data_IF_753725206525
#
_entry.id   IF_753725206525
#
_cell.length_a   1.000
_cell.length_b   1.000
_cell.length_c   1.000
_cell.angle_alpha   90.00
_cell.angle_beta   90.00
_cell.angle_gamma   90.00
#
_symmetry.space_group_name_H-M   'P 1'
#
loop_
_entity.id
_entity.type
_entity.pdbx_description
1 polymer ?
#
# COMPACT_ATOMS: atom_id res chain seq x y z
N UNK A 1 29.50 23.58 -10.14
CA UNK A 1 28.38 22.56 -11.06
C UNK A 1 29.02 21.28 -10.93
N UNK A 2 30.44 21.51 -11.80
CA UNK A 2 30.92 19.89 -11.82
C UNK A 2 31.58 18.79 -10.40
N UNK A 3 32.10 19.73 -9.41
CA UNK A 3 32.00 18.88 -8.57
C UNK A 3 31.27 18.29 -7.82
N UNK A 4 29.89 18.73 -7.60
CA UNK A 4 28.75 18.13 -6.96
C UNK A 4 28.20 16.42 -7.49
N UNK A 5 28.53 16.64 -8.94
CA UNK A 5 28.29 14.98 -9.23
C UNK A 5 29.07 13.90 -9.25
N UNK A 6 30.79 14.49 -8.93
CA UNK A 6 31.42 13.38 -8.54
C UNK A 6 31.56 12.96 -7.27
N UNK A 7 30.59 13.75 -6.19
CA UNK A 7 30.40 12.73 -5.13
C UNK A 7 29.32 12.09 -5.26
N UNK A 8 28.33 12.26 -5.74
CA UNK A 8 26.90 11.59 -5.79
C UNK A 8 27.36 9.78 -6.77
N UNK A 9 28.18 9.95 -7.59
CA UNK A 9 29.03 8.57 -8.23
C UNK A 9 29.90 7.85 -7.15
N UNK A 10 30.75 8.70 -5.99
CA UNK A 10 31.40 8.17 -5.52
C UNK A 10 30.67 7.31 -4.41
N UNK A 11 29.79 7.79 -3.88
CA UNK A 11 28.60 7.50 -2.93
C UNK A 11 27.75 5.98 -3.20
N UNK A 12 27.30 6.09 -4.37
CA UNK A 12 26.92 5.02 -5.42
C UNK A 12 27.69 3.56 -5.55
N UNK A 13 29.02 4.27 -5.52
CA UNK A 13 30.49 2.55 -5.79
C UNK A 13 30.46 2.39 -4.15
N UNK A 14 30.58 2.57 -3.34
CA UNK A 14 30.45 2.87 -1.73
C UNK A 14 29.18 2.16 -1.13
N UNK A 15 28.31 1.48 -1.52
CA UNK A 15 26.67 1.01 -1.19
C UNK A 15 27.15 -0.46 -2.22
N UNK A 16 27.81 -0.51 -3.21
CA UNK A 16 27.56 -1.89 -4.11
C UNK A 16 28.78 -2.47 -4.21
N UNK A 17 29.47 -2.62 -2.82
CA UNK A 17 30.91 -3.42 -3.01
C UNK A 17 30.73 -4.57 -2.20
N UNK A 18 30.89 -6.06 -2.72
CA UNK A 18 31.08 -7.45 -2.27
C UNK A 18 29.79 -7.81 -1.37
N UNK A 19 29.98 -9.52 -1.12
CA UNK A 19 30.54 -10.35 -1.85
C UNK A 19 29.76 -11.80 -2.33
N UNK A 20 31.05 -12.35 -3.43
CA UNK A 20 30.65 -13.40 -3.71
C UNK A 20 31.31 -14.55 -2.50
N UNK A 21 30.81 -15.40 -2.51
CA UNK A 21 31.52 -16.64 -2.05
C UNK A 21 31.05 -18.07 -2.42
N UNK A 22 32.09 -19.06 -2.72
CA UNK A 22 31.40 -20.30 -3.28
C UNK A 22 32.62 -21.23 -1.86
N UNK A 23 31.98 -22.00 -1.57
CA UNK A 23 32.25 -23.22 -1.16
C UNK A 23 31.14 -24.32 -0.76
N UNK A 24 32.06 -25.97 -0.89
CA UNK A 24 30.87 -27.15 -1.08
C UNK A 24 30.94 -28.24 0.24
N UNK A 25 30.27 -29.23 0.11
CA UNK A 25 29.95 -30.52 1.02
C UNK A 25 30.33 -30.60 2.49
N UNK A 26 30.00 -31.79 2.64
CA UNK A 26 29.59 -33.26 2.36
C UNK A 26 27.87 -33.83 2.99
N UNK A 27 27.84 -35.23 2.42
CA UNK A 27 26.13 -35.73 2.80
C UNK A 27 26.11 -36.78 4.49
N UNK A 28 24.81 -37.06 4.78
CA UNK A 28 24.61 -37.71 5.44
C UNK A 28 23.27 -38.28 5.47
N UNK A 29 22.60 -39.21 5.88
CA UNK A 29 21.91 -40.33 6.05
C UNK A 29 20.70 -40.62 7.03
N UNK A 30 19.26 -41.18 6.22
CA UNK A 30 18.25 -41.24 6.98
C UNK A 30 18.44 -41.90 8.41
N UNK A 31 17.22 -41.87 9.38
CA UNK A 31 16.49 -42.58 10.06
C UNK A 31 15.23 -42.09 10.73
N UNK A 32 14.36 -42.62 10.43
CA UNK A 32 12.63 -42.91 11.34
C UNK A 32 12.74 -43.17 12.24
N UNK A 33 11.70 -42.73 13.21
CA UNK A 33 10.82 -43.55 14.29
C UNK A 33 9.77 -43.03 15.41
N UNK A 34 8.73 -43.66 14.90
CA UNK A 34 7.40 -43.12 15.51
C UNK A 34 7.33 -43.39 16.81
N UNK A 35 7.12 -42.51 17.97
CA UNK A 35 6.02 -42.73 19.24
C UNK A 35 6.19 -41.49 19.80
N UNK A 36 5.47 -41.21 20.31
CA UNK A 36 4.84 -39.72 21.36
C UNK A 36 5.69 -39.79 22.74
N UNK A 37 6.76 -38.52 22.67
CA UNK A 37 7.67 -38.79 23.98
C UNK A 37 7.73 -37.77 25.16
N UNK A 38 8.09 -37.95 25.80
CA UNK A 38 8.08 -36.67 27.05
C UNK A 38 8.72 -35.77 26.62
N UNK A 39 9.10 -34.75 27.32
CA UNK A 39 9.67 -33.36 27.59
C UNK A 39 11.07 -34.16 27.56
N UNK A 40 11.34 -34.80 28.61
CA UNK A 40 12.72 -35.29 28.92
C UNK A 40 13.32 -36.34 27.81
N UNK A 41 12.48 -37.44 26.77
CA UNK A 41 13.20 -37.96 26.00
C UNK A 41 12.84 -37.85 24.84
N UNK A 42 12.13 -36.09 24.59
CA UNK A 42 12.36 -35.43 23.14
C UNK A 42 13.85 -34.75 23.41
N UNK A 43 14.76 -34.26 24.17
CA UNK A 43 15.92 -33.90 24.37
C UNK A 43 17.08 -34.79 24.79
N UNK A 44 16.66 -35.87 24.48
CA UNK A 44 17.31 -37.48 24.51
C UNK A 44 17.54 -38.11 22.90
N UNK A 45 16.26 -38.10 21.64
CA UNK A 45 16.34 -37.95 20.29
C UNK A 45 16.56 -37.19 19.67
N UNK A 46 16.39 -35.35 20.73
CA UNK A 46 17.04 -34.37 20.29
C UNK A 46 18.16 -33.52 20.41
N UNK A 47 19.18 -34.16 20.60
CA UNK A 47 20.14 -33.74 21.03
C UNK A 47 21.54 -32.92 20.71
N UNK A 48 20.49 -31.87 19.07
CA UNK A 48 20.97 -30.97 18.14
C UNK A 48 20.68 -29.73 18.52
N UNK A 49 19.82 -29.75 19.77
CA UNK A 49 19.51 -28.13 19.71
C UNK A 49 20.91 -27.27 20.88
N UNK A 50 20.90 -28.24 21.54
CA UNK A 50 22.60 -27.80 22.22
C UNK A 50 23.38 -27.47 21.70
N UNK A 51 23.40 -27.62 20.23
CA UNK A 51 24.86 -27.23 19.91
C UNK A 51 24.80 -26.15 18.69
N UNK A 52 23.02 -25.85 17.91
CA UNK A 52 22.85 -25.17 17.02
C UNK A 52 21.89 -23.76 17.56
N UNK A 53 22.35 -22.50 17.89
CA UNK A 53 21.37 -21.76 18.62
C UNK A 53 20.96 -20.77 17.89
N UNK A 54 21.23 -21.00 16.27
CA UNK A 54 21.05 -19.92 15.30
C UNK A 54 19.47 -19.77 14.70
N UNK A 55 18.35 -19.67 16.24
CA UNK A 55 17.05 -18.98 15.78
C UNK A 55 17.14 -17.88 15.88
N UNK A 56 17.18 -16.68 15.14
CA UNK A 56 17.00 -15.15 15.47
C UNK A 56 15.86 -15.12 16.44
N UNK A 57 15.75 -15.03 17.58
CA UNK A 57 15.29 -14.65 18.74
C UNK A 57 15.38 -13.45 18.92
N UNK A 58 13.75 -12.64 18.63
CA UNK A 58 14.27 -10.61 19.26
C UNK A 58 15.35 -10.92 20.36
N UNK A 59 16.04 -9.61 20.36
CA UNK A 59 16.56 -8.99 21.96
C UNK A 59 15.81 -9.52 22.99
N UNK A 60 16.45 -10.21 23.64
CA UNK A 60 15.98 -10.44 25.33
C UNK A 60 14.74 -11.49 25.45
N UNK A 61 14.64 -12.39 24.68
CA UNK A 61 13.55 -12.82 24.90
C UNK A 61 15.02 -14.62 25.01
N UNK A 62 14.37 -15.54 25.68
CA UNK A 62 14.70 -16.91 25.98
C UNK A 62 13.84 -17.80 25.52
N UNK A 63 13.59 -18.93 24.18
CA UNK A 63 12.84 -19.39 24.08
C UNK A 63 12.84 -20.81 24.43
N UNK A 64 11.69 -21.15 25.19
CA UNK A 64 11.98 -22.86 25.47
C UNK A 64 11.11 -23.46 24.34
N UNK A 65 11.37 -25.07 24.21
CA UNK A 65 10.49 -25.48 23.06
C UNK A 65 9.16 -25.59 23.38
N UNK A 66 8.41 -25.71 24.88
CA UNK A 66 7.18 -25.52 25.16
C UNK A 66 6.44 -24.29 24.63
N UNK A 67 7.23 -23.17 24.84
CA UNK A 67 6.79 -22.04 23.80
C UNK A 67 5.64 -22.01 22.78
N UNK A 68 6.64 -22.79 22.17
CA UNK A 68 6.18 -23.10 20.56
C UNK A 68 5.31 -24.24 20.39
N UNK A 69 5.30 -25.54 21.25
CA UNK A 69 5.04 -26.61 21.43
C UNK A 69 3.94 -26.71 22.55
N UNK A 70 2.81 -25.98 22.16
CA UNK A 70 2.00 -26.17 23.47
C UNK A 70 0.99 -27.10 23.78
N UNK A 71 0.40 -27.43 22.36
CA UNK A 71 0.11 -28.97 22.12
C UNK A 71 0.51 -30.16 21.66
N UNK A 72 1.16 -30.49 22.45
CA UNK A 72 1.51 -32.22 21.80
C UNK A 72 0.69 -33.10 21.26
N UNK A 73 -0.83 -32.88 21.49
CA UNK A 73 -1.64 -33.45 20.85
C UNK A 73 -2.30 -33.66 19.55
N UNK A 74 -1.89 -32.02 19.10
CA UNK A 74 -1.79 -31.58 17.80
C UNK A 74 -1.03 -31.99 17.11
N UNK A 75 -0.28 -32.75 16.84
CA UNK A 75 0.81 -33.21 16.11
C UNK A 75 0.67 -33.99 14.83
N UNK A 76 0.85 -33.90 13.73
CA UNK A 76 0.41 -34.49 12.31
C UNK A 76 1.74 -35.13 11.98
N UNK A 77 1.72 -36.53 12.07
CA UNK A 77 2.51 -36.79 11.28
C UNK A 77 3.25 -36.38 9.81
N UNK A 78 2.46 -35.73 9.27
CA UNK A 78 2.35 -35.35 7.85
C UNK A 78 2.91 -33.96 7.83
N UNK A 79 2.32 -32.50 8.67
CA UNK A 79 2.42 -31.64 9.10
C UNK A 79 3.53 -30.64 10.04
N UNK A 80 3.46 -32.12 10.95
CA UNK A 80 4.59 -31.53 12.40
C UNK A 80 3.32 -30.42 13.42
N UNK A 81 3.64 -29.68 14.40
CA UNK A 81 2.88 -29.12 15.08
C UNK A 81 2.88 -28.25 14.78
N UNK A 82 1.61 -26.91 15.10
CA UNK A 82 0.84 -26.17 14.35
C UNK A 82 1.45 -24.74 15.38
N UNK A 83 2.83 -24.35 15.06
CA UNK A 83 3.09 -23.79 15.95
C UNK A 83 3.11 -22.11 14.91
N UNK A 84 2.28 -21.15 16.28
CA UNK A 84 2.01 -19.38 16.12
C UNK A 84 3.12 -18.52 16.11
N UNK A 85 3.92 -18.74 14.89
CA UNK A 85 4.96 -17.53 14.90
C UNK A 85 5.22 -16.06 15.38
N UNK A 86 3.10 -15.40 15.74
CA UNK A 86 3.04 -14.26 15.87
C UNK A 86 3.10 -14.18 17.52
N UNK A 87 3.14 -15.44 18.07
CA UNK A 87 3.15 -14.75 20.15
C UNK A 87 4.45 -14.17 20.19
N UNK A 88 5.87 -14.66 19.31
CA UNK A 88 7.14 -14.01 19.59
C UNK A 88 7.59 -13.36 18.44
N UNK A 89 6.89 -13.37 16.99
CA UNK A 89 7.70 -12.03 16.29
C UNK A 89 5.95 -11.15 15.76
N UNK A 90 6.56 -10.16 15.18
CA UNK A 90 5.34 -9.52 14.77
C UNK A 90 5.72 -9.31 12.83
N UNK A 91 4.32 -9.48 12.32
CA UNK A 91 4.56 -9.18 10.81
C UNK A 91 4.95 -7.75 10.30
N UNK A 92 5.33 -8.06 9.01
CA UNK A 92 6.38 -7.41 8.33
C UNK A 92 5.74 -6.22 7.67
N UNK A 93 6.24 -4.70 7.99
CA UNK A 93 5.39 -3.80 7.41
C UNK A 93 5.40 -3.64 5.71
N UNK A 94 4.82 -2.77 5.46
CA UNK A 94 4.66 -3.14 3.20
C UNK A 94 5.82 -3.15 2.59
N UNK A 95 7.02 -2.77 3.03
CA UNK A 95 8.25 -2.30 2.76
C UNK A 95 9.06 -3.86 2.79
N UNK A 96 8.70 -4.45 3.61
CA UNK A 96 8.86 -5.95 3.71
C UNK A 96 8.26 -7.35 2.91
N UNK A 97 6.79 -7.56 3.75
CA UNK A 97 6.04 -7.70 3.45
C UNK A 97 5.27 -6.99 1.96
N UNK A 98 5.37 -6.63 1.38
CA UNK A 98 5.13 -5.85 0.26
C UNK A 98 3.30 -6.33 0.32
N UNK A 99 2.40 -5.55 -0.28
CA UNK A 99 0.94 -5.41 0.02
C UNK A 99 -0.13 -6.90 -0.56
N UNK A 100 0.60 -7.96 -0.73
CA UNK A 100 0.06 -9.02 -0.84
C UNK A 100 0.34 -10.36 0.26
N UNK A 101 1.64 -10.11 0.78
CA UNK A 101 1.96 -11.44 1.37
C UNK A 101 1.25 -11.16 3.22
N UNK A 102 0.53 -10.23 3.49
CA UNK A 102 0.57 -10.50 4.96
C UNK A 102 -0.25 -11.46 4.69
N UNK A 103 -1.15 -11.78 4.07
CA UNK A 103 -1.64 -13.38 3.77
C UNK A 103 -1.39 -14.76 3.35
N UNK A 104 0.28 -14.64 3.39
CA UNK A 104 1.15 -15.57 2.81
C UNK A 104 1.62 -16.37 4.63
N UNK A 105 1.44 -17.69 4.68
CA UNK A 105 2.61 -17.99 5.97
C UNK A 105 3.58 -17.45 5.76
N UNK A 106 4.48 -17.62 7.02
CA UNK A 106 5.53 -16.69 7.51
C UNK A 106 6.51 -17.96 6.91
N UNK A 107 6.40 -19.16 6.84
CA UNK A 107 7.06 -20.68 6.58
C UNK A 107 7.54 -20.39 4.91
N UNK A 108 6.54 -19.72 4.25
CA UNK A 108 6.70 -19.56 3.06
C UNK A 108 8.28 -19.08 2.18
N UNK A 109 8.09 -18.24 3.40
CA UNK A 109 9.37 -16.82 2.80
C UNK A 109 10.80 -17.64 4.07
N UNK A 110 10.30 -18.23 4.80
CA UNK A 110 11.36 -17.84 6.13
C UNK A 110 11.96 -19.58 5.79
N UNK A 111 11.51 -20.77 5.33
CA UNK A 111 12.01 -22.35 5.54
C UNK A 111 12.26 -22.45 3.78
N UNK A 112 13.16 -22.98 3.45
CA UNK A 112 13.51 -23.16 2.34
C UNK A 112 13.15 -24.62 2.02
N UNK A 113 13.33 -25.28 3.21
CA UNK A 113 13.54 -27.02 2.55
C UNK A 113 11.65 -27.53 2.14
N UNK A 114 11.06 -26.25 2.08
CA UNK A 114 9.57 -26.40 2.04
C UNK A 114 9.02 -25.89 0.31
N UNK A 115 8.03 -26.50 -0.15
CA UNK A 115 7.32 -26.06 -1.21
C UNK A 115 6.03 -25.10 -1.06
N UNK A 116 5.98 -23.59 -0.79
CA UNK A 116 3.76 -23.57 -0.47
C UNK A 116 3.54 -24.11 -1.68
N UNK A 117 2.94 -24.75 -1.26
CA UNK A 117 1.23 -24.87 -2.50
C UNK A 117 -0.15 -24.45 -1.51
N UNK A 118 -0.91 -24.06 -2.64
CA UNK A 118 -2.46 -23.81 -2.55
C UNK A 118 -3.21 -25.34 -2.78
N UNK A 119 -4.03 -25.03 -1.38
CA UNK A 119 -5.17 -25.92 -1.37
C UNK A 119 -6.61 -25.91 -1.47
N UNK A 120 -7.50 -26.02 -1.85
CA UNK A 120 -8.75 -26.11 -1.92
C UNK A 120 -9.65 -27.44 -0.89
N UNK A 121 -9.65 -26.43 0.31
CA UNK A 121 -9.88 -27.43 1.40
C UNK A 121 -11.90 -26.49 1.97
N UNK A 122 -12.64 -27.42 1.77
CA UNK A 122 -14.05 -26.85 1.42
C UNK A 122 -14.59 -25.58 0.38
N UNK A 123 -14.33 -25.94 -0.64
CA UNK A 123 -14.13 -25.04 -1.57
C UNK A 123 -13.58 -23.85 -1.56
N UNK A 124 -12.43 -23.24 -0.30
CA UNK A 124 -11.97 -22.26 -0.05
C UNK A 124 -10.29 -22.64 -0.28
N UNK A 125 -9.63 -21.62 -1.57
CA UNK A 125 -8.36 -22.16 -1.01
C UNK A 125 -7.13 -21.78 -0.01
N UNK A 126 -6.95 -22.49 0.36
CA UNK A 126 -6.04 -22.86 1.90
C UNK A 126 -4.74 -22.96 1.75
N UNK A 127 -3.68 -21.87 2.30
CA UNK A 127 -2.30 -22.56 2.46
C UNK A 127 -1.70 -23.45 2.77
N UNK A 128 -1.06 -24.24 2.35
CA UNK A 128 -0.02 -26.15 2.71
C UNK A 128 1.39 -25.57 2.40
N UNK A 129 2.24 -26.73 2.43
CA UNK A 129 3.64 -26.88 2.11
C UNK A 129 3.84 -28.49 1.91
N UNK A 130 4.47 -28.33 1.05
CA UNK A 130 5.35 -29.17 0.79
C UNK A 130 6.64 -29.69 0.68
N UNK A 131 7.20 -30.41 1.73
CA UNK A 131 8.68 -30.99 2.00
C UNK A 131 8.91 -31.09 0.55
N UNK A 132 10.79 -30.56 0.02
CA UNK A 132 11.40 -30.11 -1.17
C UNK A 132 11.66 -31.95 -1.14
N UNK A 133 12.87 -32.34 -0.05
CA UNK A 133 12.96 -33.50 0.44
C UNK A 133 12.72 -34.04 1.73
N UNK A 134 12.32 -35.24 2.09
CA UNK A 134 12.03 -35.46 3.27
C UNK A 134 12.54 -35.61 4.19
N UNK A 135 13.79 -36.55 3.85
CA UNK A 135 14.74 -36.61 4.28
C UNK A 135 15.76 -35.07 5.08
N UNK A 136 15.77 -34.21 3.93
CA UNK A 136 16.59 -32.76 4.43
C UNK A 136 15.60 -32.09 5.17
N UNK A 137 14.29 -32.49 5.39
CA UNK A 137 13.65 -31.57 6.02
C UNK A 137 13.39 -31.48 7.71
N UNK A 138 14.42 -30.12 8.12
CA UNK A 138 14.04 -29.64 9.59
C UNK A 138 13.06 -28.60 9.58
N UNK A 139 11.98 -28.58 10.37
CA UNK A 139 10.88 -27.74 10.59
C UNK A 139 12.09 -26.72 11.95
N UNK A 140 12.77 -26.66 12.06
CA UNK A 140 13.30 -25.50 12.94
C UNK A 140 14.28 -24.60 12.15
N UNK A 141 14.40 -25.06 10.91
CA UNK A 141 15.38 -24.12 10.14
C UNK A 141 14.69 -22.99 9.41
N UNK A 142 14.64 -21.97 10.51
CA UNK A 142 14.14 -20.57 10.08
C UNK A 142 15.24 -19.46 9.65
N UNK A 143 15.10 -19.46 8.05
CA UNK A 143 15.79 -18.67 7.55
C UNK A 143 15.23 -17.12 7.69
N UNK A 144 16.30 -15.77 7.52
CA UNK A 144 15.97 -14.64 6.90
C UNK A 144 15.38 -14.41 5.50
N UNK A 145 13.89 -14.42 5.36
CA UNK A 145 13.71 -14.28 3.77
C UNK A 145 14.64 -13.38 3.12
N UNK A 146 15.18 -14.26 2.11
CA UNK A 146 16.28 -13.03 1.01
C UNK A 146 15.22 -13.14 -0.45
N UNK A 147 15.85 -12.22 -1.26
CA UNK A 147 15.26 -12.00 -2.69
C UNK A 147 14.76 -13.30 -3.72
N UNK A 148 15.90 -14.69 -3.25
CA UNK A 148 15.71 -16.09 -3.57
C UNK A 148 14.48 -16.83 -3.32
N UNK A 149 14.04 -16.09 -1.95
CA UNK A 149 12.72 -16.76 -1.42
C UNK A 149 11.20 -16.27 -2.66
N UNK A 150 11.46 -15.07 -2.93
CA UNK A 150 10.33 -14.42 -3.77
C UNK A 150 10.20 -15.54 -5.30
N UNK A 151 11.27 -16.04 -5.41
CA UNK A 151 11.49 -16.79 -6.85
C UNK A 151 11.10 -18.32 -6.56
N UNK A 152 10.23 -18.92 -5.39
CA UNK A 152 9.44 -19.94 -5.45
C UNK A 152 7.98 -19.87 -5.54
N UNK A 153 7.52 -18.29 -5.43
CA UNK A 153 6.24 -18.33 -5.49
C UNK A 153 6.09 -17.47 -7.30
N UNK A 154 7.06 -16.42 -7.65
CA UNK A 154 6.55 -15.39 -8.08
C UNK A 154 7.16 -16.63 -9.69
N UNK A 155 7.10 -17.11 -10.28
CA UNK A 155 6.99 -18.07 -11.61
C UNK A 155 5.95 -18.13 -12.26
N UNK A 156 6.60 -18.01 -13.50
CA UNK A 156 5.64 -18.61 -14.68
C UNK A 156 4.99 -19.85 -14.71
N UNK A 157 3.46 -19.54 -14.29
CA UNK A 157 2.52 -20.79 -14.42
C UNK A 157 2.26 -21.28 -12.79
N UNK A 158 2.55 -20.66 -11.84
CA UNK A 158 2.65 -20.88 -10.64
C UNK A 158 0.61 -20.88 -10.46
N UNK A 159 0.69 -21.76 -9.16
CA UNK A 159 -0.67 -22.71 -8.89
C UNK A 159 -1.06 -21.69 -7.76
N UNK A 160 -0.32 -20.60 -7.16
CA UNK A 160 -0.60 -20.09 -5.84
C UNK A 160 -1.18 -19.01 -6.05
N UNK A 161 -1.60 -18.52 -6.91
CA UNK A 161 -2.34 -17.37 -7.36
C UNK A 161 -1.59 -15.80 -7.34
N UNK A 162 -0.09 -15.95 -7.16
CA UNK A 162 0.77 -14.70 -7.20
C UNK A 162 1.02 -14.47 -8.61
N UNK A 163 1.83 -13.08 -8.70
CA UNK A 163 2.09 -12.74 -9.96
C UNK A 163 3.38 -13.78 -10.44
N UNK A 164 3.28 -13.53 -11.34
CA UNK A 164 4.94 -14.30 -12.65
C UNK A 164 5.99 -13.30 -12.08
N UNK A 165 5.59 -12.19 -11.65
CA UNK A 165 6.84 -11.04 -11.38
C UNK A 165 6.85 -10.97 -10.13
N UNK A 166 7.57 -10.66 -9.40
CA UNK A 166 7.75 -10.14 -7.82
C UNK A 166 7.29 -8.45 -7.94
N UNK A 167 6.39 -7.92 -7.54
CA UNK A 167 6.42 -6.33 -7.55
C UNK A 167 6.93 -5.75 -6.48
N UNK A 168 7.72 -4.70 -6.64
CA UNK A 168 8.07 -3.78 -5.43
C UNK A 168 7.01 -3.11 -4.44
N UNK A 169 7.77 -2.75 -3.53
CA UNK A 169 6.90 -2.49 -2.62
C UNK A 169 6.48 -1.27 -3.25
N UNK A 170 4.86 -0.69 -2.65
CA UNK A 170 4.58 0.47 -3.16
C UNK A 170 5.25 1.80 -2.19
N UNK A 171 5.97 2.63 -3.37
CA UNK A 171 6.36 3.75 -3.26
C UNK A 171 5.51 5.17 -2.50
N UNK A 172 6.34 6.22 -1.90
CA UNK A 172 5.73 7.31 -1.39
C UNK A 172 4.36 7.75 -2.35
N UNK A 173 4.42 8.00 -3.67
CA UNK A 173 3.79 8.35 -4.59
C UNK A 173 1.87 7.39 -4.43
N UNK A 174 2.26 6.16 -3.87
CA UNK A 174 1.17 5.60 -3.70
C UNK A 174 0.49 6.27 -2.33
N UNK A 175 1.06 6.64 -1.32
CA UNK A 175 0.60 6.37 -0.01
C UNK A 175 -0.47 7.71 0.10
N UNK A 176 -1.22 8.47 -0.78
CA UNK A 176 -1.94 9.26 -0.91
C UNK A 176 -3.57 7.89 -0.71
N UNK A 177 -3.25 6.72 -1.11
CA UNK A 177 -4.55 6.24 -1.79
C UNK A 177 -4.54 5.04 -0.68
N UNK A 178 -3.72 4.21 -0.60
CA UNK A 178 -3.62 3.22 1.16
C UNK A 178 -2.18 2.97 1.53
N UNK A 179 -2.11 2.29 1.89
CA UNK A 179 -1.00 1.93 3.09
C UNK A 179 0.47 1.53 2.02
N UNK A 180 1.55 2.56 2.27
CA UNK A 180 2.52 2.09 1.33
C UNK A 180 3.57 2.31 2.04
N UNK A 181 5.09 2.43 1.47
CA UNK A 181 6.35 3.01 2.55
C UNK A 181 6.68 4.45 1.87
N UNK A 182 7.36 5.23 3.07
CA UNK A 182 8.39 6.30 2.61
C UNK A 182 9.06 5.98 1.61
N UNK A 183 9.10 5.64 1.04
CA UNK A 183 10.27 5.18 -0.12
C UNK A 183 10.23 5.52 -1.07
N UNK A 184 11.20 5.69 -2.44
CA UNK A 184 10.70 6.61 -3.58
C UNK A 184 11.23 4.63 -3.98
N UNK A 185 10.38 3.78 -4.30
CA UNK A 185 10.83 2.27 -4.71
C UNK A 185 11.26 1.81 -6.37
N UNK A 186 10.87 2.92 -6.93
CA UNK A 186 10.93 2.57 -8.82
C UNK A 186 11.13 3.78 -9.69
N UNK A 187 11.27 3.79 -10.48
CA UNK A 187 11.79 4.87 -11.62
C UNK A 187 10.80 5.29 -11.89
N UNK A 188 9.83 5.01 -12.20
CA UNK A 188 8.70 5.98 -12.59
C UNK A 188 8.12 7.10 -11.47
N UNK A 189 8.12 6.42 -10.32
CA UNK A 189 7.51 7.44 -8.94
C UNK A 189 8.85 8.44 -8.95
N UNK A 190 10.35 8.17 -8.67
CA UNK A 190 11.45 9.00 -8.65
C UNK A 190 10.90 10.49 -10.16
N UNK A 191 10.64 9.87 -11.47
CA UNK A 191 10.44 10.67 -12.51
C UNK A 191 9.62 11.60 -12.09
N UNK A 192 8.28 10.95 -11.62
CA UNK A 192 7.13 12.13 -11.07
C UNK A 192 7.06 12.74 -9.66
N UNK A 193 8.28 12.36 -8.81
CA UNK A 193 8.42 13.54 -7.98
C UNK A 193 9.09 14.53 -8.03
N UNK A 194 10.10 14.27 -9.46
CA UNK A 194 11.10 15.32 -9.89
C UNK A 194 9.83 16.44 -10.80
N UNK A 195 9.27 15.79 -11.52
CA UNK A 195 7.84 17.02 -12.19
C UNK A 195 7.40 17.34 -11.47
N UNK A 196 7.00 16.93 -10.48
CA UNK A 196 5.70 17.83 -9.14
C UNK A 196 6.92 18.53 -8.85
N UNK A 197 8.11 18.37 -8.01
CA UNK A 197 8.68 19.41 -7.37
C UNK A 197 9.14 20.62 -8.28
N UNK A 198 9.31 20.20 -9.61
CA UNK A 198 9.42 21.40 -10.24
C UNK A 198 8.72 22.27 -11.01
N UNK A 199 7.51 21.68 -10.77
CA UNK A 199 6.22 22.77 -11.32
C UNK A 199 5.60 23.04 -9.86
N UNK A 200 5.55 22.66 -8.74
CA UNK A 200 5.50 23.52 -7.25
C UNK A 200 6.62 24.95 -7.66
N UNK A 201 7.82 23.97 -7.39
CA UNK A 201 8.63 25.36 -7.52
C UNK A 201 8.54 26.49 -8.60
N UNK A 202 8.28 25.79 -9.64
CA UNK A 202 7.84 27.21 -11.17
C UNK A 202 6.81 28.12 -10.48
N UNK A 203 5.84 27.60 -9.84
CA UNK A 203 4.46 28.14 -9.14
C UNK A 203 4.68 29.08 -8.18
N UNK A 204 5.80 28.42 -7.58
CA UNK A 204 5.92 29.34 -5.91
C UNK A 204 6.84 30.56 -6.50
N UNK A 205 8.06 30.27 -7.45
CA UNK A 205 8.71 31.14 -7.90
C UNK A 205 7.93 32.52 -8.85
N UNK A 206 6.76 32.51 -9.61
CA UNK A 206 6.31 32.75 -10.04
C UNK A 206 5.08 33.79 -9.51
N UNK A 207 4.63 33.21 -8.96
CA UNK A 207 3.66 34.07 -7.46
C UNK A 207 4.58 34.95 -6.12
N UNK A 208 5.97 34.98 -6.17
CA UNK A 208 6.63 35.29 -5.66
C UNK A 208 7.87 36.85 -6.28
N UNK A 209 7.67 36.58 -7.79
CA UNK A 209 7.71 37.25 -8.98
C UNK A 209 6.61 38.06 -9.43
N UNK A 210 5.87 37.72 -9.13
CA UNK A 210 4.60 38.76 -9.47
C UNK A 210 4.27 39.29 -8.25
N UNK A 211 4.30 39.35 -6.99
CA UNK A 211 4.23 40.21 -5.71
C UNK A 211 4.72 41.45 -5.31
N UNK A 212 5.63 42.26 -6.83
CA UNK A 212 5.81 43.34 -6.36
C UNK A 212 4.72 44.31 -5.69
N UNK A 213 3.66 44.17 -5.98
CA UNK A 213 2.70 44.58 -5.26
C UNK A 213 2.00 44.66 -3.64
N UNK A 214 2.49 43.22 -2.96
CA UNK A 214 2.04 43.22 -1.69
C UNK A 214 3.15 43.29 -0.38
N UNK A 215 3.62 43.88 -0.74
CA UNK A 215 5.05 44.70 0.02
C UNK A 215 4.17 45.23 1.60
N UNK A 216 2.82 45.41 1.75
CA UNK A 216 1.81 46.11 2.42
C UNK A 216 1.13 45.91 3.38
N UNK A 217 0.84 44.40 2.91
CA UNK A 217 -0.34 43.39 3.69
C UNK A 217 -0.16 43.29 4.88
N UNK A 218 0.99 42.84 5.22
CA UNK A 218 1.83 42.12 6.66
C UNK A 218 2.01 43.07 7.91
N UNK A 219 2.56 43.65 7.56
CA UNK A 219 2.78 45.07 8.48
C UNK A 219 2.03 44.86 10.02
N UNK A 220 1.98 44.24 10.90
CA UNK A 220 1.45 44.83 12.10
C UNK A 220 -0.01 44.29 12.59
N UNK A 221 -0.60 42.97 12.45
CA UNK A 221 -1.73 42.38 12.38
C UNK A 221 -1.56 41.44 13.29
N UNK A 222 -2.89 42.01 14.52
CA UNK A 222 -2.12 40.79 15.17
C UNK A 222 -3.10 39.20 14.39
N UNK A 223 -2.24 37.72 14.93
CA UNK A 223 -2.56 36.49 14.40
C UNK A 223 -3.60 35.88 15.10
N UNK A 224 -5.09 36.14 14.76
CA UNK A 224 -6.06 35.59 15.26
C UNK A 224 -6.34 33.78 14.57
N UNK A 225 -5.70 32.70 15.61
CA UNK A 225 -6.06 31.61 15.18
C UNK A 225 -7.42 31.00 15.20
N UNK A 226 -8.41 31.76 15.54
CA UNK A 226 -9.73 30.92 15.44
C UNK A 226 -10.37 31.37 14.00
N UNK A 227 -9.86 32.73 13.42
CA UNK A 227 -9.62 33.41 12.04
C UNK A 227 -9.24 32.55 10.78
N UNK A 228 -7.64 32.09 11.00
CA UNK A 228 -6.98 30.92 10.41
C UNK A 228 -7.95 29.28 10.41
N UNK A 229 -8.21 28.63 12.08
CA UNK A 229 -8.94 27.54 12.14
C UNK A 229 -10.55 27.61 11.23
N UNK A 230 -11.00 28.35 11.03
CA UNK A 230 -12.25 28.92 10.44
C UNK A 230 -12.10 28.92 8.98
N UNK A 231 -11.00 29.44 8.50
CA UNK A 231 -10.39 29.64 6.97
C UNK A 231 -9.96 28.21 6.78
N UNK A 232 -9.42 27.46 7.88
CA UNK A 232 -8.86 26.23 7.23
C UNK A 232 -9.16 25.04 6.89
N UNK A 233 -10.14 24.95 8.27
CA UNK A 233 -11.18 23.41 8.23
C UNK A 233 -12.47 24.44 7.93
N UNK A 234 -13.44 24.81 8.26
CA UNK A 234 -14.44 25.39 7.84
C UNK A 234 -14.74 25.87 6.24
N UNK A 235 -13.47 26.49 5.87
CA UNK A 235 -13.81 27.15 4.30
C UNK A 235 -13.07 26.13 3.35
N UNK A 236 -12.08 25.67 3.70
CA UNK A 236 -11.37 24.83 2.84
C UNK A 236 -11.47 23.19 3.08
N UNK A 237 -11.42 22.39 4.29
CA UNK A 237 -11.67 21.24 4.35
C UNK A 237 -13.44 20.68 4.31
N UNK A 238 -14.59 21.28 4.77
CA UNK A 238 -15.45 21.51 4.64
C UNK A 238 -16.47 22.03 3.63
N UNK A 239 -15.62 23.09 2.61
CA UNK A 239 -16.01 23.63 1.88
C UNK A 239 -16.72 24.42 1.59
N UNK A 240 -17.36 24.90 2.84
CA UNK A 240 -18.64 25.94 3.05
C UNK A 240 -18.99 27.09 2.16
N UNK A 241 -17.40 27.50 1.68
CA UNK A 241 -17.87 28.62 0.44
C UNK A 241 -19.07 27.96 -0.67
N UNK A 242 -18.37 26.92 -0.90
CA UNK A 242 -19.20 25.95 -2.44
C UNK A 242 -20.13 25.38 -2.38
N UNK A 243 -20.63 25.37 -0.60
CA UNK A 243 -21.88 25.06 0.26
C UNK A 243 -23.41 26.25 -0.27
N UNK A 244 -22.44 27.26 0.38
CA UNK A 244 -23.26 28.32 0.05
C UNK A 244 -23.62 28.60 -1.34
N UNK A 245 -22.92 28.29 -2.08
CA UNK A 245 -22.76 28.71 -3.87
C UNK A 245 -24.07 27.87 -4.63
N UNK A 246 -23.69 26.28 -4.19
CA UNK A 246 -24.70 25.56 -4.83
C UNK A 246 -24.34 23.84 -3.27
N UNK A 247 -25.68 23.61 -3.38
CA UNK A 247 -25.59 22.15 -2.27
C UNK A 247 -25.35 21.67 -3.41
N UNK A 248 -25.43 21.23 -4.40
CA UNK A 248 -25.33 20.19 -5.43
C UNK A 248 -24.15 20.27 -6.15
N UNK A 249 -23.54 21.26 -6.44
CA UNK A 249 -21.30 21.09 -6.50
C UNK A 249 -20.99 20.42 -5.76
N UNK A 250 -21.71 21.08 -4.41
CA UNK A 250 -20.90 20.77 -2.91
C UNK A 250 -20.94 18.96 -2.28
N UNK A 251 -22.09 18.67 -2.90
CA UNK A 251 -22.43 17.16 -2.49
C UNK A 251 -21.88 16.34 -3.90
N UNK A 252 -21.51 16.14 -5.21
CA UNK A 252 -20.83 15.85 -6.12
C UNK A 252 -19.13 16.02 -5.66
N UNK A 253 -18.86 17.32 -5.19
CA UNK A 253 -17.53 17.53 -5.01
C UNK A 253 -17.22 16.68 -3.58
N UNK A 254 -17.98 16.51 -3.03
CA UNK A 254 -17.40 16.07 -1.49
C UNK A 254 -17.79 14.76 -1.59
N UNK A 255 -18.16 13.80 -2.44
CA UNK A 255 -18.42 12.27 -2.92
C UNK A 255 -16.86 12.02 -3.54
N UNK A 256 -16.36 12.92 -3.97
CA UNK A 256 -14.67 13.11 -4.90
C UNK A 256 -13.78 13.33 -3.66
N UNK A 257 -13.75 14.38 -3.04
CA UNK A 257 -12.83 14.88 -1.97
C UNK A 257 -12.65 14.23 -0.92
N UNK A 258 -13.86 13.83 -0.43
CA UNK A 258 -14.01 12.93 1.42
C UNK A 258 -13.32 11.42 1.01
N UNK A 259 -13.53 11.51 -0.11
CA UNK A 259 -13.15 9.94 -0.43
C UNK A 259 -11.88 9.74 -0.31
N UNK A 260 -11.00 10.41 -1.69
CA UNK A 260 -9.66 10.90 -1.60
C UNK A 260 -8.99 10.89 -0.31
N UNK A 261 -9.58 12.02 0.40
CA UNK A 261 -8.84 12.23 2.00
C UNK A 261 -8.85 11.45 3.01
N UNK A 262 -10.20 10.34 2.64
CA UNK A 262 -10.20 9.20 3.51
C UNK A 262 -9.32 8.31 3.04
N UNK A 263 -9.21 7.75 1.88
CA UNK A 263 -7.85 7.13 1.76
C UNK A 263 -6.66 7.65 2.07
N UNK A 264 -6.32 9.29 1.84
CA UNK A 264 -4.67 9.22 2.28
C UNK A 264 -5.13 9.14 3.92
N UNK A 265 -5.83 9.69 4.85
CA UNK A 265 -5.63 9.39 6.36
C UNK A 265 -5.66 7.90 6.06
N UNK A 266 -6.60 7.32 5.91
CA UNK A 266 -6.37 5.59 6.02
C UNK A 266 -4.73 5.01 5.88
N UNK A 267 -4.08 5.17 4.45
CA UNK A 267 -2.84 5.21 3.82
C UNK A 267 -2.08 5.79 5.07
N UNK A 268 -1.76 7.11 5.59
CA UNK A 268 -0.91 7.39 6.38
C UNK A 268 -0.90 6.27 7.45
N UNK A 269 -2.09 6.42 7.92
CA UNK A 269 -2.19 5.87 9.53
C UNK A 269 -1.96 4.36 9.49
N UNK A 270 -2.28 3.36 8.50
CA UNK A 270 -1.79 2.29 8.29
C UNK A 270 -0.09 2.03 8.34
N UNK A 271 -0.10 2.93 7.47
CA UNK A 271 1.81 3.19 7.50
C UNK A 271 1.83 3.22 8.10
N UNK A 272 1.96 4.67 8.89
CA UNK A 272 2.73 5.05 10.58
C UNK A 272 2.24 3.75 11.75
N UNK A 273 1.16 3.73 11.74
CA UNK A 273 0.77 2.07 12.73
C UNK A 273 1.68 1.30 12.48
N UNK A 274 1.58 0.47 11.15
CA UNK A 274 2.35 -0.79 10.92
C UNK A 274 4.11 -0.50 11.23
N UNK A 275 4.23 1.08 11.86
CA UNK A 275 5.97 1.23 11.89
C UNK A 275 6.19 1.10 13.14
N UNK A 276 5.18 2.07 13.99
CA UNK A 276 5.36 2.59 15.42
C UNK A 276 4.68 1.48 16.23
N UNK A 277 4.05 0.78 15.92
CA UNK A 277 2.79 -0.42 16.61
C UNK A 277 2.62 -1.65 16.52
N UNK A 278 3.90 -2.10 15.89
CA UNK A 278 4.15 -3.89 15.44
C UNK A 278 3.66 -4.67 16.22
N UNK A 279 3.04 -4.30 17.89
CA UNK A 279 2.62 -5.16 18.41
C UNK A 279 1.17 -5.50 18.53
N UNK A 280 0.87 -4.69 18.26
CA UNK A 280 -0.95 -4.20 17.84
C UNK A 280 -1.46 -5.04 17.00
N UNK A 281 -2.38 -6.04 16.81
CA UNK A 281 -3.04 -7.12 16.48
C UNK A 281 -3.85 -6.02 15.41
N UNK A 282 -4.66 -5.03 16.07
CA UNK A 282 -5.80 -4.67 15.05
C UNK A 282 -5.23 -3.14 14.24
N UNK A 283 -3.98 -3.40 14.03
CA UNK A 283 -2.98 -2.31 13.08
C UNK A 283 -3.16 -3.17 11.52
N UNK A 284 -3.12 -4.43 11.57
CA UNK A 284 -3.12 -4.60 10.68
C UNK A 284 -4.23 -5.26 9.97
N UNK A 285 -5.37 -5.10 10.42
CA UNK A 285 -6.64 -5.29 10.03
C UNK A 285 -6.93 -4.12 8.62
N UNK A 286 -6.17 -3.07 9.02
CA UNK A 286 -5.75 -1.94 8.29
C UNK A 286 -4.96 -2.10 7.06
N UNK A 287 -4.04 -2.89 6.80
CA UNK A 287 -3.04 -3.58 5.81
C UNK A 287 -3.70 -4.87 4.98
N UNK A 288 -4.39 -5.17 6.14
CA UNK A 288 -5.01 -7.07 5.16
C UNK A 288 -6.15 -6.77 4.15
N UNK A 289 -5.62 -6.52 2.71
CA UNK A 289 -7.08 -5.97 1.91
C UNK A 289 -7.91 -7.56 2.01
N UNK A 290 -7.85 -8.76 2.24
CA UNK A 290 -9.24 -9.60 2.85
C UNK A 290 -9.68 -9.42 3.74
N UNK A 291 -9.51 -8.49 4.75
CA UNK A 291 -10.16 -8.13 5.68
C UNK A 291 -11.67 -7.35 5.32
N UNK A 292 -12.71 -7.56 6.28
CA UNK A 292 -13.62 -7.18 5.84
C UNK A 292 -14.08 -5.25 5.02
N UNK A 293 -13.40 -5.07 6.69
CA UNK A 293 -13.41 -3.57 6.34
C UNK A 293 -12.83 -3.15 5.43
N UNK A 294 -11.54 -3.28 5.48
CA UNK A 294 -10.40 -2.21 4.59
C UNK A 294 -11.09 -3.07 3.02
N UNK A 295 -11.34 -4.43 2.69
CA UNK A 295 -12.25 -4.49 1.13
C UNK A 295 -13.68 -3.56 1.25
N UNK A 296 -14.32 -3.25 2.30
CA UNK A 296 -15.70 -2.58 2.02
C UNK A 296 -15.19 -1.06 1.76
N UNK A 297 -14.69 -0.31 2.87
CA UNK A 297 -13.63 0.87 2.56
C UNK A 297 -13.19 1.13 1.47
N UNK A 298 -12.76 0.29 1.05
CA UNK A 298 -11.99 0.41 -0.70
C UNK A 298 -12.47 0.69 -1.90
N UNK A 299 -13.53 -0.57 -1.76
CA UNK A 299 -14.81 0.04 -2.57
C UNK A 299 -15.45 1.19 -2.78
N UNK A 300 -16.36 1.00 -1.48
CA UNK A 300 -17.04 2.33 -1.53
C UNK A 300 -16.39 3.37 -1.92
N UNK A 301 -15.32 3.66 -0.97
CA UNK A 301 -14.98 5.54 -1.83
C UNK A 301 -14.33 5.17 -2.89
N UNK A 302 -13.67 4.17 -3.64
CA UNK A 302 -13.62 3.90 -5.07
C UNK A 302 -15.00 4.43 -5.89
N UNK A 303 -16.24 3.73 -5.69
CA UNK A 303 -17.34 3.94 -6.18
C UNK A 303 -18.04 5.24 -5.76
N UNK A 304 -18.02 5.54 -5.03
CA UNK A 304 -18.04 7.53 -4.59
C UNK A 304 -17.26 8.41 -5.37
N UNK A 305 -15.73 8.06 -5.55
CA UNK A 305 -15.19 8.92 -6.65
C UNK A 305 -15.71 8.87 -8.16
N UNK A 306 -16.10 7.27 -9.11
CA UNK A 306 -17.03 6.89 -9.82
C UNK A 306 -18.13 8.11 -10.46
N UNK A 307 -18.74 8.33 -8.79
CA UNK A 307 -19.97 8.52 -9.10
C UNK A 307 -20.25 10.18 -8.90
N UNK A 308 -19.31 10.23 -8.31
CA UNK A 308 -19.21 11.81 -8.17
C UNK A 308 -18.37 12.20 -9.68
N UNK A 309 -17.79 11.93 -9.98
CA UNK A 309 -17.48 12.29 -11.56
C UNK A 309 -18.13 11.97 -12.62
N UNK A 310 -18.98 10.75 -12.35
CA UNK A 310 -20.12 10.82 -13.71
C UNK A 310 -21.56 11.93 -13.51
N UNK A 311 -21.86 12.27 -11.23
CA UNK A 311 -22.55 13.40 -11.43
C UNK A 311 -21.68 15.05 -11.78
N UNK A 312 -20.70 15.07 -11.77
CA UNK A 312 -20.03 16.31 -12.09
C UNK A 312 -20.19 16.11 -13.33
N UNK A 313 -20.07 15.19 -14.34
CA UNK A 313 -19.90 15.43 -16.46
C UNK A 313 -21.29 15.98 -16.24
N UNK A 314 -22.18 14.93 -15.71
CA UNK A 314 -23.94 15.44 -16.34
C UNK A 314 -24.29 16.43 -15.56
N UNK A 315 -23.88 17.04 -14.27
CA UNK A 315 -24.13 18.37 -14.09
C UNK A 315 -23.76 19.47 -15.19
N UNK A 316 -22.18 19.48 -15.29
CA UNK A 316 -21.99 20.28 -16.56
C UNK A 316 -22.21 20.31 -17.92
N UNK A 317 -23.04 18.89 -18.04
CA UNK A 317 -23.65 19.14 -19.20
C UNK A 317 -25.01 20.00 -19.81
N UNK A 318 -25.87 19.17 -18.60
CA UNK A 318 -26.96 20.03 -17.69
C UNK A 318 -27.20 21.50 -17.96
N UNK A 319 -26.11 22.20 -16.85
CA UNK A 319 -25.81 23.52 -17.26
C UNK A 319 -25.10 24.28 -18.23
N UNK A 320 -24.81 23.52 -19.22
CA UNK A 320 -24.01 24.18 -20.38
C UNK A 320 -25.41 23.95 -21.62
N UNK A 321 -26.07 23.48 -21.32
CA UNK A 321 -27.50 23.51 -22.41
C UNK A 321 -28.63 25.02 -21.69
N UNK A 322 -28.64 25.25 -20.46
CA UNK A 322 -28.54 26.48 -20.26
C UNK A 322 -28.22 27.57 -20.01
N UNK A 323 -26.81 27.63 -20.50
CA UNK A 323 -26.39 29.14 -20.62
C UNK A 323 -25.06 28.95 -21.76
N UNK A 324 -25.44 28.21 -22.57
CA UNK A 324 -24.53 27.95 -23.82
C UNK A 324 -23.92 29.17 -24.73
N UNK A 325 -23.10 29.59 -24.80
CA UNK A 325 -22.45 30.09 -26.39
C UNK A 325 -22.03 28.81 -26.96
N UNK A 326 -22.63 28.93 -28.06
CA UNK A 326 -22.19 27.87 -29.36
C UNK A 326 -20.56 28.01 -29.73
N UNK A 327 -20.07 27.17 -29.70
CA UNK A 327 -18.53 27.04 -30.51
C UNK A 327 -17.18 26.40 -29.81
N UNK A 328 -17.60 26.52 -28.36
CA UNK A 328 -16.36 26.27 -27.26
C UNK A 328 -16.47 24.43 -27.30
N UNK A 329 -14.78 24.47 -27.84
CA UNK A 329 -14.59 22.49 -27.55
C UNK A 329 -15.18 22.14 -25.91
N UNK A 330 -15.77 20.97 -25.89
CA UNK A 330 -15.62 19.63 -24.78
C UNK A 330 -14.54 19.73 -24.42
N UNK A 331 -13.76 20.43 -23.38
CA UNK A 331 -12.55 20.07 -22.79
C UNK A 331 -12.68 19.14 -21.59
N UNK A 332 -12.79 17.90 -21.64
CA UNK A 332 -12.17 16.97 -20.76
C UNK A 332 -10.96 17.86 -19.63
N UNK A 333 -11.21 17.37 -18.54
CA UNK A 333 -9.64 18.14 -18.17
C UNK A 333 -8.90 16.60 -18.38
N UNK A 334 -7.34 16.63 -18.84
CA UNK A 334 -6.49 15.56 -18.49
C UNK A 334 -6.79 14.77 -17.25
N UNK A 335 -6.17 15.65 -16.39
CA UNK A 335 -6.27 15.25 -14.72
C UNK A 335 -7.82 14.39 -14.69
N UNK A 336 -8.84 14.97 -15.24
CA UNK A 336 -10.04 13.89 -14.90
C UNK A 336 -10.61 12.73 -15.28
N UNK A 337 -9.41 12.52 -16.50
CA UNK A 337 -9.34 11.45 -17.36
C UNK A 337 -8.26 10.46 -16.64
N UNK A 338 -7.13 11.16 -16.12
CA UNK A 338 -6.33 10.18 -14.98
C UNK A 338 -6.72 9.62 -13.65
N UNK A 339 -7.79 10.64 -13.27
CA UNK A 339 -8.50 10.58 -11.78
C UNK A 339 -9.48 8.94 -12.32
N UNK A 340 -10.27 9.09 -13.53
CA UNK A 340 -10.86 7.88 -13.94
C UNK A 340 -10.16 6.81 -14.35
N UNK A 341 -9.05 6.88 -14.89
CA UNK A 341 -8.01 5.59 -15.04
C UNK A 341 -7.96 5.22 -13.55
N UNK A 342 -7.42 5.65 -13.06
CA UNK A 342 -6.67 5.22 -11.81
C UNK A 342 -8.01 4.46 -10.98
N UNK A 343 -9.24 4.74 -10.52
CA UNK A 343 -9.77 4.33 -9.88
C UNK A 343 -10.48 2.74 -11.09
N UNK A 344 -10.57 2.89 -12.06
CA UNK A 344 -10.91 2.00 -13.25
C UNK A 344 -9.51 0.71 -12.55
N UNK A 345 -8.58 1.30 -13.18
CA UNK A 345 -7.94 -0.33 -13.10
C UNK A 345 -7.75 -0.38 -11.73
N UNK A 346 -7.87 0.24 -10.72
CA UNK A 346 -7.45 -0.08 -9.16
C UNK A 346 -8.69 -1.28 -9.05
N UNK A 347 -9.99 -1.31 -9.40
CA UNK A 347 -10.73 -2.23 -9.55
C UNK A 347 -10.45 -3.52 -10.23
N UNK A 348 -9.80 -2.96 -11.48
CA UNK A 348 -9.54 -4.11 -12.54
C UNK A 348 -8.16 -4.97 -11.62
N UNK A 349 -7.43 -4.08 -11.09
CA UNK A 349 -6.34 -4.66 -10.24
C UNK A 349 -6.92 -5.75 -8.67
N UNK A 350 -7.77 -5.31 -8.10
CA UNK A 350 -8.65 -6.01 -7.28
C UNK A 350 -9.42 -7.34 -7.70
N UNK A 351 -10.01 -7.05 -8.13
CA UNK A 351 -10.82 -7.60 -9.53
C UNK A 351 -9.85 -8.87 -10.27
N UNK A 352 -8.82 -9.13 -10.42
CA UNK A 352 -7.77 -9.82 -10.91
C UNK A 352 -6.89 -10.42 -9.45
N UNK A 353 -6.59 -9.48 -8.47
CA UNK A 353 -5.91 -10.38 -7.23
C UNK A 353 -6.89 -11.00 -6.94
N UNK A 354 -8.27 -10.82 -6.54
CA UNK A 354 -9.32 -12.24 -6.33
C UNK A 354 -9.64 -12.94 -6.72
N UNK A 355 -9.58 -12.91 -7.98
CA UNK A 355 -10.18 -14.18 -8.96
C UNK A 355 -8.42 -15.09 -9.33
N UNK A 356 -7.44 -14.45 -9.19
CA UNK A 356 -6.02 -15.17 -9.32
C UNK A 356 -5.82 -15.94 -7.79
N UNK A 357 -6.80 -15.30 -6.91
CA UNK A 357 -6.26 -16.16 -5.72
C UNK A 357 -7.33 -17.11 -5.22
N UNK A 358 -8.05 -16.85 -6.04
CA UNK A 358 -9.38 -18.17 -5.61
C UNK A 358 -10.49 -17.28 -4.82
N UNK A 359 -10.51 -16.20 -4.91
CA UNK A 359 -12.03 -15.42 -4.20
C UNK A 359 -11.29 -16.04 -2.16
N UNK A 360 -10.48 -15.61 -1.69
CA UNK A 360 -10.40 -15.93 -0.18
C UNK A 360 -11.64 -15.49 0.43
N UNK A 361 -11.71 -16.11 1.65
CA UNK A 361 -12.27 -15.78 2.48
C UNK A 361 -12.82 -14.58 2.94
N UNK A 362 -13.95 -13.49 2.83
CA UNK A 362 -14.53 -12.11 2.77
C UNK A 362 -14.33 -11.45 1.82
N UNK A 363 -13.73 -12.11 0.51
CA UNK A 363 -13.06 -11.30 -0.75
C UNK A 363 -14.78 -10.36 -0.90
N UNK A 364 -15.98 -11.09 -0.66
CA UNK A 364 -17.26 -10.15 -1.33
C UNK A 364 -17.23 -8.95 -0.91
N UNK A 365 -16.75 -8.64 0.53
CA UNK A 365 -16.67 -7.30 1.10
C UNK A 365 -15.84 -6.00 0.60
N UNK A 366 -15.54 -6.85 -0.78
CA UNK A 366 -14.73 -5.93 -1.57
C UNK A 366 -15.97 -6.02 -2.91
N UNK A 367 -16.96 -5.82 -2.86
CA UNK A 367 -17.97 -6.00 -3.37
C UNK A 367 -17.71 -6.00 -5.18
N UNK A 368 -17.33 -4.58 -5.55
CA UNK A 368 -16.94 -4.28 -7.03
C UNK A 368 -15.77 -5.39 -7.57
N UNK A 369 -14.93 -5.10 -6.60
CA UNK A 369 -13.73 -5.71 -6.99
C UNK A 369 -13.98 -7.72 -7.09
N UNK A 370 -15.23 -7.82 -6.08
CA UNK A 370 -15.29 -9.29 -6.46
C UNK A 370 -16.43 -9.26 -7.46
N UNK A 371 -17.07 -8.85 -7.96
CA UNK A 371 -17.74 -8.52 -9.28
C UNK A 371 -17.01 -8.73 -10.41
N UNK A 372 -15.60 -7.48 -10.01
CA UNK A 372 -14.99 -8.04 -11.51
C UNK A 372 -14.43 -8.94 -11.43
N UNK A 373 -13.93 -9.76 -10.38
CA UNK A 373 -12.88 -10.96 -10.49
C UNK A 373 -13.84 -12.33 -10.85
N UNK A 374 -15.57 -12.13 -10.79
CA UNK A 374 -16.31 -13.44 -11.43
C UNK A 374 -16.05 -13.17 -13.07
N UNK A 375 -15.29 -11.88 -13.44
CA UNK A 375 -15.31 -11.56 -14.79
C UNK A 375 -14.35 -12.15 -15.19
N UNK A 376 -13.13 -12.62 -14.39
CA UNK A 376 -12.04 -12.44 -14.84
C UNK A 376 -11.64 -14.35 -14.61
N UNK A 377 -12.89 -15.27 -14.28
CA UNK A 377 -12.49 -16.33 -13.70
C UNK A 377 -12.01 -16.90 -15.30
N UNK A 378 -11.01 -17.76 -14.97
CA UNK A 378 -10.38 -19.15 -16.32
C UNK A 378 -9.64 -18.35 -17.37
N UNK A 379 -9.26 -16.84 -17.22
CA UNK A 379 -8.10 -15.98 -17.61
C UNK A 379 -6.53 -16.46 -16.76
N UNK A 380 -5.60 -16.25 -17.52
CA UNK A 380 -4.44 -16.86 -16.96
C UNK A 380 -3.77 -15.38 -16.18
N UNK A 381 -4.36 -14.78 -15.13
CA UNK A 381 -4.04 -13.49 -14.73
C UNK A 381 -3.11 -13.51 -14.29
N UNK A 382 -1.81 -14.31 -13.54
CA UNK A 382 -0.90 -14.47 -12.71
C UNK A 382 0.67 -14.14 -13.64
N UNK A 383 0.43 -13.66 -15.18
CA UNK A 383 0.95 -13.33 -15.90
C UNK A 383 0.63 -12.20 -16.46
N UNK A 384 -0.37 -11.86 -16.13
CA UNK A 384 -0.91 -10.14 -16.41
C UNK A 384 -0.83 -9.55 -15.66
N UNK A 385 -1.17 -9.58 -14.19
CA UNK A 385 -0.90 -8.81 -12.79
C UNK A 385 -0.16 -8.05 -13.23
N UNK A 386 1.05 -8.27 -12.86
CA UNK A 386 2.02 -7.09 -12.96
C UNK A 386 2.14 -6.28 -14.15
N UNK A 387 1.95 -6.48 -15.07
CA UNK A 387 1.11 -5.43 -15.91
C UNK A 387 0.35 -4.57 -15.63
N UNK A 388 -0.78 -4.82 -15.25
CA UNK A 388 -2.15 -4.23 -14.73
C UNK A 388 -1.71 -3.31 -13.32
N UNK A 389 -0.75 -3.71 -12.80
CA UNK A 389 -0.62 -3.12 -11.61
C UNK A 389 0.86 -2.19 -12.15
N UNK A 390 1.71 -2.38 -13.17
CA UNK A 390 2.49 -1.07 -13.52
C UNK A 390 2.01 -0.26 -14.32
N UNK A 391 0.65 -0.99 -14.78
CA UNK A 391 -0.16 0.45 -16.02
C UNK A 391 -1.17 1.48 -14.38
N UNK A 392 -1.55 1.45 -13.41
CA UNK A 392 -2.02 1.49 -12.65
C UNK A 392 -0.93 2.50 -12.01
N UNK A 393 0.03 2.02 -11.30
CA UNK A 393 1.26 2.91 -10.75
C UNK A 393 1.80 3.85 -11.61
N UNK A 394 1.59 3.94 -12.94
CA UNK A 394 2.28 4.45 -14.01
C UNK A 394 1.27 6.04 -14.42
N UNK A 395 0.00 5.45 -14.38
CA UNK A 395 -1.50 6.59 -14.14
C UNK A 395 -1.06 7.40 -12.98
N UNK A 396 -0.99 6.87 -11.90
CA UNK A 396 -1.21 7.21 -10.33
C UNK A 396 0.00 8.49 -10.79
N UNK A 397 1.26 8.05 -11.00
CA UNK A 397 2.83 8.63 -11.41
C UNK A 397 2.27 9.99 -12.24
N UNK A 398 1.51 9.22 -13.52
CA UNK A 398 1.30 10.53 -14.10
C UNK A 398 0.11 11.55 -13.77
N UNK A 399 -0.38 11.63 -12.87
CA UNK A 399 -1.13 12.14 -11.89
C UNK A 399 -0.94 13.10 -11.12
N UNK A 400 0.13 12.81 -10.18
CA UNK A 400 1.00 13.38 -9.39
C UNK A 400 2.32 14.31 -10.13
N UNK A 401 2.39 13.75 -11.35
CA UNK A 401 3.70 14.64 -12.30
C UNK A 401 2.80 15.53 -12.90
N UNK A 402 1.48 15.49 -13.32
CA UNK A 402 0.80 17.08 -14.01
C UNK A 402 -0.39 17.77 -12.66
N UNK A 403 -0.29 17.13 -11.43
CA UNK A 403 -0.59 17.75 -10.04
C UNK A 403 -0.29 19.37 -10.32
N UNK A 404 0.83 20.11 -10.58
CA UNK A 404 1.25 21.34 -10.30
C UNK A 404 0.38 22.11 -11.57
N UNK A 405 0.37 21.64 -12.71
CA UNK A 405 0.00 22.03 -14.11
C UNK A 405 -1.40 21.83 -14.40
N UNK A 406 -2.05 20.83 -13.74
CA UNK A 406 -3.54 20.64 -13.97
C UNK A 406 -4.55 21.83 -13.32
N UNK A 407 -5.81 21.46 -13.63
CA UNK A 407 -6.87 21.87 -12.63
C UNK A 407 -7.20 21.34 -11.66
N UNK A 408 -6.20 20.65 -10.86
CA UNK A 408 -6.10 19.97 -9.35
C UNK A 408 -4.97 20.68 -8.55
N UNK A 409 -4.08 21.71 -9.10
CA UNK A 409 -3.39 23.13 -8.84
C UNK A 409 -4.40 23.71 -7.48
N UNK A 410 -5.69 23.46 -7.66
CA UNK A 410 -6.74 24.14 -6.35
C UNK A 410 -7.04 23.99 -5.23
N UNK A 411 -6.12 22.25 -5.38
CA UNK A 411 -6.00 21.82 -3.47
C UNK A 411 -4.86 22.48 -3.16
N UNK A 412 -3.68 22.91 -3.51
CA UNK A 412 -3.04 23.72 -2.64
C UNK A 412 -3.18 25.03 -2.76
N UNK A 413 -3.72 25.81 -4.11
CA UNK A 413 -4.06 27.51 -4.18
C UNK A 413 -4.85 27.88 -2.91
N UNK A 414 -5.64 26.87 -2.92
CA UNK A 414 -7.44 27.26 -2.10
C UNK A 414 -6.80 27.53 -0.71
N UNK A 415 -6.18 26.38 -0.01
CA UNK A 415 -6.00 26.71 1.43
C UNK A 415 -4.74 27.77 1.79
N UNK A 416 -3.88 27.71 0.68
CA UNK A 416 -2.76 28.67 1.18
C UNK A 416 -3.73 30.97 0.89
N UNK A 417 -4.37 30.71 0.04
CA UNK A 417 -4.97 31.81 -0.73
C UNK A 417 -5.92 32.60 0.92
N UNK A 418 -6.85 31.20 1.68
CA UNK A 418 -7.61 31.31 2.72
C UNK A 418 -6.38 31.81 3.96
N UNK A 419 -5.47 31.11 4.26
CA UNK A 419 -4.96 31.43 5.06
C UNK A 419 -3.89 32.95 4.93
N UNK A 420 -3.56 33.23 3.70
CA UNK A 420 -3.29 34.38 3.93
C UNK A 420 -4.50 35.53 3.85
N UNK A 421 -5.41 35.41 3.38
CA UNK A 421 -6.42 36.01 3.75
C UNK A 421 -7.08 36.44 4.78
N UNK A 422 -7.11 35.30 6.03
CA UNK A 422 -6.99 35.54 7.44
C UNK A 422 -6.29 35.98 8.04
N UNK A 423 -5.32 35.84 7.48
CA UNK A 423 -4.04 36.58 8.57
C UNK A 423 -4.24 38.08 7.88
N UNK A 424 -4.15 38.69 6.67
CA UNK A 424 -4.63 40.08 6.54
C UNK A 424 -5.77 40.51 6.81
N UNK A 425 -7.26 40.10 6.79
CA UNK A 425 -8.31 40.50 7.38
C UNK A 425 -8.53 41.16 8.86
N UNK A 426 -8.56 42.29 8.94
CA UNK A 426 -9.64 42.71 10.21
C UNK A 426 -10.94 41.71 10.37
N UNK A 427 -11.42 41.49 11.86
CA UNK A 427 -12.72 41.14 12.24
C UNK A 427 -13.64 41.46 11.83
N UNK A 428 -13.76 42.73 11.08
CA UNK A 428 -15.12 43.11 10.39
C UNK A 428 -16.07 43.07 9.40
N UNK A 429 -15.19 42.07 8.68
CA UNK A 429 -15.94 41.51 7.34
C UNK A 429 -16.95 40.20 7.39
N UNK A 430 -16.53 39.76 8.54
CA UNK A 430 -17.90 38.09 8.87
C UNK A 430 -19.05 38.18 8.81
N UNK A 431 -19.60 39.79 9.26
CA UNK A 431 -21.08 39.87 9.49
C UNK A 431 -22.28 39.91 7.99
N UNK A 432 -21.42 40.25 6.88
CA UNK A 432 -21.87 40.01 5.94
C UNK A 432 -22.12 39.07 4.77
N UNK A 433 -22.17 37.21 5.08
CA UNK A 433 -22.51 36.53 4.07
C UNK A 433 -22.80 35.42 4.66
#
# INVERSE_FOLDING_TARGET
>A
MRKGIAQIILIAVLVFGYELSWASSPDYEDVLSDKAHSTLECMACHSYIKENPDHPVPEGRSSTCLECHEDFSAFSPDKGFKVDCLKCHYLHNEKTAHDAHIGVPCRSCHMEEIKPVREIKDGVPVWSYVPLKLAEYDPHRITAGDKNSCSRCHVKGNTLGASDHALPAKGIICLPCHASTFSIGDIPSAVSIIIFIIGITTIVIIWFSAGKGYKGAVKGRAFSLINLFSALIIDALLQRRLFKVSKSRWVIHAMIFFSFMARFLWGIIATCASILLKASDNIWILLDKNHPVTGFFFDITGLMIIAGGCLMFIEKRIRRKKNSIKGLPENISFASLLISGMIITGFVLEGARIAMTGAPLYSQYSFIGYMVSRLMIGFHLNGIYAYLWYLHAVITCAFIATFPFSSMRHIFMVPVSLGIKAVSKDTTDLKKY
#
